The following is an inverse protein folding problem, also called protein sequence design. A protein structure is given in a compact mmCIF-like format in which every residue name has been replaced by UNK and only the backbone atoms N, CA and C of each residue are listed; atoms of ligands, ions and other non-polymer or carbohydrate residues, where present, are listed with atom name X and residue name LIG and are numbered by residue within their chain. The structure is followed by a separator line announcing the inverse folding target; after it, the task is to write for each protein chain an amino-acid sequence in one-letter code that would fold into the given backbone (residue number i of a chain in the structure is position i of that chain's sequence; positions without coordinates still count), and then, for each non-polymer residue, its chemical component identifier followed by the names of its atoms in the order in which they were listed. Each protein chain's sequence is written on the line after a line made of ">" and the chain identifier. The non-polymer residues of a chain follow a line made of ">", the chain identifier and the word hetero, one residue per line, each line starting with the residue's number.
data_IF_696979385746
#
_entry.id   IF_696979385746
#
_cell.length_a   1.000
_cell.length_b   1.000
_cell.length_c   1.000
_cell.angle_alpha   90.00
_cell.angle_beta   90.00
_cell.angle_gamma   90.00
#
_symmetry.space_group_name_H-M   'P 1'
#
loop_
_entity.id
_entity.type
_entity.pdbx_description
1 polymer ?
#
# COMPACT_ATOMS: atom_id res chain seq x y z
N UNK A 1 17.62 15.06 0.08
CA UNK A 1 17.17 13.74 -0.48
C UNK A 1 18.79 12.83 -0.46
N UNK A 2 18.57 11.65 0.48
CA UNK A 2 19.59 10.55 -0.29
C UNK A 2 19.61 9.66 -0.40
N UNK A 3 19.83 9.48 -2.31
CA UNK A 3 19.25 8.45 -2.94
C UNK A 3 19.86 6.92 -2.16
N UNK A 4 21.08 7.07 -1.60
CA UNK A 4 21.69 5.87 -0.87
C UNK A 4 20.94 5.31 0.40
N UNK A 5 19.80 6.12 1.23
CA UNK A 5 19.52 5.64 2.20
C UNK A 5 18.07 5.08 1.34
N UNK A 6 17.24 5.45 0.46
CA UNK A 6 16.50 4.66 -0.17
C UNK A 6 16.87 3.44 -0.96
N UNK A 7 18.10 3.42 -1.45
CA UNK A 7 18.97 2.40 -2.57
C UNK A 7 18.71 0.96 -1.37
N UNK A 8 19.79 1.22 -0.01
CA UNK A 8 19.48 0.56 0.94
C UNK A 8 18.19 0.16 1.11
N UNK A 9 17.09 0.79 1.48
CA UNK A 9 16.34 0.18 2.14
C UNK A 9 14.82 -0.54 1.35
N UNK A 10 15.13 -0.90 -0.25
CA UNK A 10 14.72 -1.29 -0.95
C UNK A 10 15.59 -2.74 -1.54
N UNK A 11 16.72 -2.74 -1.08
CA UNK A 11 17.95 -3.58 -1.64
C UNK A 11 18.43 -2.90 -3.10
N UNK A 12 18.47 -2.27 -3.56
CA UNK A 12 18.93 -1.86 -4.87
C UNK A 12 20.18 -1.62 -4.94
N UNK A 13 20.80 -2.34 -5.86
CA UNK A 13 22.26 -2.01 -6.53
C UNK A 13 22.53 -2.49 -7.87
N UNK A 14 23.35 -1.31 -8.47
CA UNK A 14 23.14 -1.38 -9.62
C UNK A 14 23.35 0.17 -10.28
N UNK A 15 23.64 0.00 -11.55
CA UNK A 15 23.90 1.29 -12.29
C UNK A 15 22.50 2.24 -12.22
N UNK A 16 22.83 3.56 -11.97
CA UNK A 16 21.33 4.40 -12.41
C UNK A 16 21.45 5.86 -12.29
N UNK A 17 22.60 5.83 -13.35
CA UNK A 17 23.40 7.24 -14.09
C UNK A 17 22.37 7.88 -15.34
N UNK A 18 21.72 6.43 -15.88
CA UNK A 18 21.05 6.66 -16.86
C UNK A 18 19.14 6.44 -16.10
N UNK A 19 18.32 7.05 -17.12
CA UNK A 19 16.58 6.80 -16.82
C UNK A 19 16.51 5.96 -17.58
N UNK A 20 16.62 4.51 -17.23
CA UNK A 20 16.39 3.62 -18.60
C UNK A 20 15.19 2.49 -18.13
N UNK A 21 15.02 1.89 -19.25
CA UNK A 21 13.51 1.27 -18.59
C UNK A 21 14.09 0.09 -17.59
N UNK A 22 15.20 -1.18 -17.99
CA UNK A 22 15.83 -2.01 -17.28
C UNK A 22 15.96 -1.48 -15.70
N UNK A 23 16.36 0.09 -15.09
CA UNK A 23 16.47 0.44 -14.33
C UNK A 23 15.05 0.42 -13.67
N UNK A 24 13.77 1.26 -14.10
CA UNK A 24 12.75 1.59 -13.78
C UNK A 24 11.90 0.61 -13.13
N UNK A 25 11.93 -0.76 -14.35
CA UNK A 25 11.43 -2.22 -14.12
C UNK A 25 11.93 -2.58 -12.74
N UNK A 26 12.97 -2.19 -12.69
CA UNK A 26 13.92 -3.02 -11.03
C UNK A 26 13.61 -2.56 -10.16
N UNK A 27 13.28 -0.99 -9.56
CA UNK A 27 13.11 -0.29 -8.59
C UNK A 27 11.56 -0.62 -8.51
N UNK A 28 10.94 -0.31 -9.65
CA UNK A 28 9.44 -0.73 -9.28
C UNK A 28 9.45 -2.15 -8.47
N UNK A 29 10.08 -2.80 -8.74
CA UNK A 29 9.88 -4.68 -8.39
C UNK A 29 10.43 -4.33 -6.99
N UNK A 30 11.81 -3.72 -6.86
CA UNK A 30 12.07 -4.04 -5.48
C UNK A 30 11.42 -3.33 -4.58
N UNK A 31 10.89 -1.77 -4.78
CA UNK A 31 9.97 -1.11 -3.82
C UNK A 31 8.84 -2.04 -3.69
N UNK A 32 7.94 -2.73 -4.32
CA UNK A 32 6.93 -3.41 -4.05
C UNK A 32 7.27 -4.37 -3.08
N UNK A 33 8.14 -5.29 -3.20
CA UNK A 33 8.74 -6.28 -2.19
C UNK A 33 9.56 -5.99 -0.88
N UNK A 34 9.94 -4.78 -0.95
CA UNK A 34 10.50 -4.17 0.29
C UNK A 34 9.69 -3.15 1.45
N UNK A 35 8.80 -2.61 0.35
CA UNK A 35 7.94 -1.23 1.55
C UNK A 35 6.88 -1.77 1.42
N UNK A 36 6.06 -2.22 2.55
CA UNK A 36 4.75 -2.70 2.93
C UNK A 36 3.55 -1.59 2.53
N UNK A 37 2.96 -1.84 1.78
CA UNK A 37 1.63 -0.87 1.43
C UNK A 37 0.76 -0.73 3.07
N UNK A 38 0.40 -0.22 3.24
CA UNK A 38 0.36 0.05 5.30
C UNK A 38 -0.53 1.37 5.46
N UNK A 39 -1.56 1.34 6.38
CA UNK A 39 -2.19 2.57 7.51
C UNK A 39 -1.79 1.53 8.51
N UNK A 40 -1.19 1.25 9.28
CA UNK A 40 -0.87 1.42 10.93
C UNK A 40 -1.04 2.57 11.29
N UNK A 41 -0.35 3.24 11.16
CA UNK A 41 0.48 4.63 11.74
C UNK A 41 -1.33 5.01 12.13
N UNK A 42 -2.40 5.35 11.40
CA UNK A 42 -4.35 5.70 11.94
C UNK A 42 -4.95 4.98 12.56
N UNK A 43 -4.34 3.11 12.69
CA UNK A 43 -4.60 2.96 13.78
C UNK A 43 -3.92 2.85 15.33
N UNK A 44 -2.85 3.61 15.41
CA UNK A 44 -1.97 3.64 16.10
C UNK A 44 -2.45 5.10 16.87
N UNK A 45 -3.29 6.14 16.21
CA UNK A 45 -3.43 7.30 16.10
C UNK A 45 -2.49 8.40 15.93
N UNK A 46 -1.80 7.61 15.18
CA UNK A 46 -0.84 8.84 14.27
C UNK A 46 -1.39 9.21 12.95
N UNK A 47 -1.27 10.32 12.20
CA UNK A 47 -1.75 11.42 11.27
C UNK A 47 -0.60 10.40 10.19
N UNK A 48 -1.47 9.98 8.97
CA UNK A 48 -0.69 9.71 7.87
C UNK A 48 -0.48 10.95 7.24
N UNK A 49 0.80 10.91 7.37
CA UNK A 49 1.28 12.88 6.73
C UNK A 49 1.87 12.19 5.06
N UNK A 50 1.61 14.24 4.72
CA UNK A 50 2.11 13.77 3.29
C UNK A 50 2.83 14.86 3.06
N UNK A 51 3.68 15.31 4.30
CA UNK A 51 4.54 16.13 4.39
C UNK A 51 6.09 15.14 3.94
N UNK A 52 6.69 15.72 2.49
CA UNK A 52 7.90 14.89 2.09
C UNK A 52 8.70 14.05 2.86
N UNK A 53 9.17 14.88 4.43
CA UNK A 53 10.52 14.95 5.20
C UNK A 53 9.98 13.87 6.24
N UNK A 54 8.68 13.89 6.60
CA UNK A 54 7.82 12.46 7.45
C UNK A 54 8.26 11.60 6.35
N UNK A 55 7.81 11.48 5.76
CA UNK A 55 7.09 10.49 4.82
C UNK A 55 8.32 9.46 4.65
N UNK A 56 9.62 10.50 4.54
CA UNK A 56 11.10 9.98 3.79
C UNK A 56 11.78 9.24 5.18
N UNK A 57 11.29 9.65 6.71
CA UNK A 57 11.96 9.41 7.52
C UNK A 57 11.02 7.69 8.17
N UNK A 58 9.67 8.07 8.13
CA UNK A 58 8.90 6.75 8.06
C UNK A 58 9.38 5.83 7.21
N UNK A 59 9.26 5.64 6.02
CA UNK A 59 9.29 4.71 5.10
C UNK A 59 10.79 4.66 4.96
N UNK A 60 12.03 5.02 4.93
CA UNK A 60 13.05 4.89 4.39
C UNK A 60 14.03 5.11 5.50
N UNK A 61 13.90 5.56 6.72
CA UNK A 61 14.42 5.44 7.64
C UNK A 61 14.78 4.95 8.72
N UNK A 62 13.33 4.73 9.13
CA UNK A 62 12.82 3.91 10.40
C UNK A 62 12.39 2.19 9.46
N UNK A 63 12.52 2.41 8.19
CA UNK A 63 12.15 0.60 7.61
C UNK A 63 10.48 0.61 7.63
N UNK A 64 9.86 1.45 7.77
CA UNK A 64 8.14 1.31 7.36
C UNK A 64 7.61 1.25 6.09
N UNK A 65 6.00 0.70 6.24
CA UNK A 65 5.70 1.45 5.11
C UNK A 65 4.69 2.42 4.64
N UNK A 66 4.00 2.33 3.82
CA UNK A 66 3.04 3.59 3.90
C UNK A 66 1.75 2.97 3.01
N UNK A 67 0.58 3.93 2.86
CA UNK A 67 -0.32 3.84 1.84
C UNK A 67 0.04 4.54 0.77
N UNK A 68 -0.93 4.77 -0.11
CA UNK A 68 -0.89 5.43 -2.17
C UNK A 68 -0.47 6.94 -1.37
N UNK A 69 -0.36 7.76 -0.83
CA UNK A 69 -0.01 8.83 -0.74
C UNK A 69 1.26 9.32 0.05
N UNK A 70 1.55 8.41 0.99
CA UNK A 70 3.12 8.40 1.32
C UNK A 70 4.04 7.72 0.41
N UNK A 71 3.70 6.05 -0.51
CA UNK A 71 4.71 5.38 -0.86
C UNK A 71 4.77 5.57 -2.28
N UNK A 72 3.22 5.83 -2.52
CA UNK A 72 3.44 6.46 -4.67
C UNK A 72 4.09 7.82 -4.65
N UNK A 73 3.69 9.05 -3.30
CA UNK A 73 4.38 10.18 -3.49
C UNK A 73 6.42 10.11 -3.21
N UNK A 74 6.27 9.47 -2.75
CA UNK A 74 7.91 9.31 -2.47
C UNK A 74 8.58 8.44 -3.41
N UNK A 75 7.91 7.92 -4.17
CA UNK A 75 8.42 6.12 -5.54
C UNK A 75 8.41 7.57 -6.77
N UNK A 76 7.50 8.37 -6.83
CA UNK A 76 7.51 9.49 -7.92
C UNK A 76 8.67 10.47 -7.78
N UNK A 77 8.91 10.84 -6.43
CA UNK A 77 9.55 11.77 -6.32
C UNK A 77 11.42 11.07 -6.42
N UNK A 78 11.80 10.04 -5.67
CA UNK A 78 12.79 9.24 -6.04
C UNK A 78 13.16 9.20 -7.28
N UNK A 79 12.15 9.00 -8.86
CA UNK A 79 12.41 8.69 -9.90
C UNK A 79 12.54 9.71 -10.38
N UNK A 80 12.05 11.26 -9.98
CA UNK A 80 12.37 12.90 -10.83
C UNK A 80 13.66 12.76 -10.41
N UNK A 81 13.73 12.31 -9.15
CA UNK A 81 15.78 12.91 -8.74
C UNK A 81 16.70 11.89 -9.35
N UNK A 82 16.44 10.68 -10.06
CA UNK A 82 17.10 9.83 -11.13
C UNK A 82 16.73 10.02 -12.29
N UNK A 83 16.29 11.52 -12.56
CA UNK A 83 15.92 12.43 -13.70
C UNK A 83 15.33 11.63 -14.90
N UNK A 84 14.21 10.47 -14.27
CA UNK A 84 13.24 10.71 -15.20
C UNK A 84 11.91 11.86 -15.13
N UNK A 85 11.45 11.52 -16.37
CA UNK A 85 9.86 12.36 -16.92
C UNK A 85 8.87 12.06 -16.24
N UNK A 86 8.61 12.54 -14.87
CA UNK A 86 7.87 11.99 -14.14
C UNK A 86 6.27 13.25 -14.58
N UNK A 87 4.89 12.60 -14.79
CA UNK A 87 4.00 13.22 -14.46
C UNK A 87 3.15 12.65 -13.29
N UNK A 88 2.68 13.38 -12.47
CA UNK A 88 1.65 12.76 -10.80
C UNK A 88 0.54 12.59 -11.70
N UNK A 89 -0.11 11.83 -11.42
CA UNK A 89 -1.45 11.29 -11.69
C UNK A 89 -2.42 10.83 -10.85
N UNK A 90 -4.06 11.37 -10.77
CA UNK A 90 -4.69 10.75 -9.93
C UNK A 90 -5.75 9.46 -10.05
N UNK A 91 -6.07 9.18 -9.61
CA UNK A 91 -6.82 7.93 -10.06
C UNK A 91 -7.79 7.85 -8.91
N UNK A 92 -8.48 6.60 -9.89
CA UNK A 92 -10.43 6.66 -8.84
C UNK A 92 -10.69 5.24 -8.56
N UNK A 93 -10.34 4.53 -7.46
CA UNK A 93 -10.75 3.40 -6.65
C UNK A 93 -11.97 3.66 -6.28
N UNK A 94 -13.07 2.90 -6.96
CA UNK A 94 -14.20 2.47 -6.72
C UNK A 94 -14.80 3.93 -6.04
N UNK A 95 -14.39 5.33 -6.52
CA UNK A 95 -15.08 6.25 -5.99
C UNK A 95 -14.78 7.91 -7.41
N UNK A 96 -15.99 8.64 -7.14
CA UNK A 96 -15.91 9.26 -8.43
C UNK A 96 -14.69 10.57 -8.04
N UNK A 97 -14.21 10.32 -7.28
CA UNK A 97 -13.11 11.65 -6.83
C UNK A 97 -11.80 10.85 -7.10
N UNK A 98 -10.56 11.82 -7.48
CA UNK A 98 -9.40 11.02 -7.36
C UNK A 98 -9.12 10.42 -6.02
N UNK A 99 -8.50 9.58 -5.81
CA UNK A 99 -8.36 8.46 -3.76
C UNK A 99 -7.41 8.00 -4.55
N UNK A 100 -6.50 7.88 -5.19
CA UNK A 100 -5.46 7.41 -5.05
C UNK A 100 -4.22 7.84 -6.54
N UNK A 101 -3.11 7.90 -6.03
CA UNK A 101 -1.75 8.49 -6.59
C UNK A 101 -1.10 7.49 -7.76
N UNK A 102 -0.76 7.71 -8.54
CA UNK A 102 -0.19 6.99 -9.94
C UNK A 102 0.65 7.76 -10.62
N UNK A 103 1.88 7.55 -11.07
CA UNK A 103 2.29 8.48 -12.27
C UNK A 103 3.03 7.78 -13.46
N UNK A 104 3.02 8.50 -14.40
CA UNK A 104 3.20 8.46 -15.98
C UNK A 104 4.96 8.82 -15.98
N UNK A 105 5.45 7.90 -16.46
CA UNK A 105 7.16 8.29 -16.45
C UNK A 105 7.41 7.76 -18.25
N UNK A 106 7.98 8.83 -18.95
CA UNK A 106 8.52 8.77 -20.03
C UNK A 106 9.45 8.40 -20.68
N UNK A 107 10.13 7.24 -20.92
CA UNK A 107 11.25 6.29 -21.33
C UNK A 107 11.26 5.99 -22.30
N UNK A 108 12.51 6.05 -23.26
CA UNK A 108 13.03 5.66 -24.66
C UNK A 108 11.71 5.92 -25.35
N UNK A 109 11.30 6.96 -25.17
CA UNK A 109 10.13 7.84 -26.27
C UNK A 109 8.91 6.95 -25.91
N UNK A 110 8.18 6.22 -25.01
CA UNK A 110 7.13 5.23 -24.35
C UNK A 110 6.67 5.63 -22.98
N UNK A 111 5.53 6.34 -22.55
CA UNK A 111 4.59 6.31 -21.81
C UNK A 111 4.83 4.95 -21.08
N UNK A 112 4.82 5.14 -20.02
CA UNK A 112 4.74 3.94 -18.67
C UNK A 112 3.93 4.48 -17.51
N UNK A 113 2.83 3.56 -17.26
CA UNK A 113 2.19 3.72 -16.15
C UNK A 113 3.19 2.86 -14.39
N UNK A 114 3.56 4.00 -13.26
CA UNK A 114 4.09 3.70 -12.64
C UNK A 114 3.19 3.68 -11.42
N UNK A 115 2.84 2.58 -10.29
CA UNK A 115 1.98 2.29 -9.57
C UNK A 115 2.40 1.81 -8.04
N UNK A 116 3.29 1.64 -7.37
CA UNK A 116 4.06 0.81 -6.41
C UNK A 116 3.02 0.51 -4.71
N UNK A 117 1.88 1.16 -4.87
CA UNK A 117 0.94 1.47 -3.50
C UNK A 117 -0.19 1.34 -3.87
N UNK A 118 -0.98 0.09 -4.81
CA UNK A 118 -2.19 -0.33 -4.49
C UNK A 118 -2.22 -1.48 -3.45
N UNK A 119 -1.38 -2.31 -3.32
CA UNK A 119 -1.13 -3.15 -2.33
C UNK A 119 -1.95 -4.51 -2.56
N UNK A 120 -1.81 -5.56 -2.13
CA UNK A 120 -2.05 -6.94 -2.21
C UNK A 120 -2.29 -7.74 -3.27
N UNK A 121 -2.76 -8.79 -4.00
CA UNK A 121 -2.61 -9.56 -4.85
C UNK A 121 -3.37 -8.58 -6.41
N UNK A 122 -3.77 -7.54 -6.13
CA UNK A 122 -3.76 -6.38 -7.29
C UNK A 122 -2.39 -5.76 -7.58
N UNK A 123 -1.57 -5.21 -6.87
CA UNK A 123 -0.39 -4.53 -7.29
C UNK A 123 0.32 -4.84 -8.06
N UNK A 124 0.13 -4.33 -9.56
CA UNK A 124 1.48 -4.67 -10.73
C UNK A 124 3.25 -4.72 -9.98
N UNK A 125 3.69 -5.35 -10.39
CA UNK A 125 4.94 -5.53 -9.98
C UNK A 125 5.92 -4.73 -11.26
N UNK A 126 5.81 -4.34 -12.26
CA UNK A 126 6.77 -3.51 -12.97
C UNK A 126 5.91 -2.70 -13.67
N UNK A 127 6.41 -1.55 -14.14
CA UNK A 127 5.38 -0.11 -14.99
C UNK A 127 4.68 -0.78 -16.05
N UNK A 128 3.96 -0.51 -16.17
CA UNK A 128 2.92 -0.93 -17.41
C UNK A 128 2.73 0.15 -18.33
N UNK A 129 3.12 -0.33 -20.01
CA UNK A 129 2.96 0.39 -21.07
C UNK A 129 1.52 0.88 -21.21
N UNK A 130 2.09 2.19 -21.56
CA UNK A 130 0.69 3.33 -21.76
C UNK A 130 0.05 2.95 -22.91
N UNK A 131 -0.15 1.92 -23.56
CA UNK A 131 -1.36 1.43 -24.74
C UNK A 131 -2.28 0.46 -24.57
N UNK A 132 -3.31 1.10 -24.62
CA UNK A 132 -4.54 0.92 -25.10
C UNK A 132 -4.78 -1.11 -24.89
N UNK A 133 -5.55 -1.74 -24.89
CA UNK A 133 -5.83 -3.07 -25.02
C UNK A 133 -4.64 -3.89 -25.05
N UNK A 134 -3.44 -3.90 -24.65
CA UNK A 134 -2.50 -4.39 -24.77
C UNK A 134 -2.40 -5.41 -23.37
N UNK A 135 -2.66 -6.31 -23.25
CA UNK A 135 -2.26 -7.41 -22.28
C UNK A 135 -0.30 -7.35 -21.88
N UNK A 136 -0.34 -7.23 -20.56
CA UNK A 136 0.62 -7.24 -19.93
C UNK A 136 0.75 -8.22 -19.18
N UNK A 137 1.68 -9.43 -19.67
CA UNK A 137 1.84 -10.85 -18.71
C UNK A 137 2.31 -10.26 -17.38
N UNK A 138 2.58 -10.53 -16.06
CA UNK A 138 3.73 -10.50 -14.69
C UNK A 138 3.40 -11.73 -13.72
N UNK A 139 3.95 -11.74 -13.19
CA UNK A 139 3.30 -12.83 -11.72
C UNK A 139 2.59 -12.72 -11.32
N UNK A 140 1.93 -11.77 -10.78
CA UNK A 140 0.41 -10.91 -10.40
C UNK A 140 -0.54 -11.28 -10.93
N UNK A 141 -0.81 -11.88 -12.34
CA UNK A 141 -1.61 -11.38 -13.45
C UNK A 141 -1.42 -11.28 -14.47
N UNK A 142 -2.36 -11.20 -15.38
CA UNK A 142 -2.56 -9.84 -16.37
C UNK A 142 -2.85 -8.67 -16.69
N UNK A 143 -2.26 -7.64 -16.73
CA UNK A 143 -3.05 -6.43 -16.52
C UNK A 143 -2.88 -5.50 -18.08
N UNK A 144 -4.27 -4.72 -18.45
CA UNK A 144 -4.52 -4.72 -19.41
C UNK A 144 -5.12 -2.59 -19.12
N UNK A 145 -4.36 -2.25 -20.07
CA UNK A 145 -5.00 -0.46 -20.16
C UNK A 145 -5.79 -0.65 -20.69
N UNK A 146 -7.33 0.35 -20.53
CA UNK A 146 -8.01 0.36 -21.67
C UNK A 146 -8.29 1.52 -22.01
N UNK A 147 -8.70 2.20 -23.19
CA UNK A 147 -8.75 3.72 -22.84
C UNK A 147 -10.16 4.18 -23.55
N UNK A 148 -11.25 4.46 -22.90
CA UNK A 148 -12.13 5.33 -23.61
C UNK A 148 -12.63 6.87 -23.35
N UNK A 149 -12.23 7.37 -24.64
CA UNK A 149 -12.42 8.64 -24.58
C UNK A 149 -10.93 9.07 -24.16
N UNK A 150 -11.37 10.37 -22.97
CA UNK A 150 -10.03 10.89 -22.03
C UNK A 150 -9.60 9.78 -20.52
N UNK A 151 -10.32 9.02 -20.90
CA UNK A 151 -10.60 7.85 -19.69
C UNK A 151 -9.38 6.62 -19.91
N UNK A 152 -8.66 6.60 -19.39
CA UNK A 152 -7.91 4.97 -19.04
C UNK A 152 -8.67 4.14 -17.74
N UNK A 153 -8.58 2.64 -18.19
CA UNK A 153 -8.59 1.97 -16.85
C UNK A 153 -7.95 0.74 -16.43
N UNK A 154 -7.24 0.70 -15.53
CA UNK A 154 -6.65 -0.50 -15.44
C UNK A 154 -7.38 -1.73 -15.22
N UNK A 155 -7.19 -3.19 -15.71
CA UNK A 155 -7.75 -3.68 -14.95
C UNK A 155 -6.90 -5.00 -15.15
N UNK A 156 -6.95 -5.94 -13.77
CA UNK A 156 -6.38 -6.84 -13.27
C UNK A 156 -7.13 -8.51 -14.38
N UNK A 157 -6.62 -9.51 -14.67
CA UNK A 157 -7.20 -10.53 -15.40
C UNK A 157 -6.38 -11.55 -13.77
N UNK A 158 -7.09 -11.87 -13.11
CA UNK A 158 -6.61 -12.66 -12.17
C UNK A 158 -6.95 -14.57 -12.80
N UNK A 159 -6.00 -15.61 -12.02
CA UNK A 159 -6.03 -16.60 -11.71
C UNK A 159 -7.26 -17.91 -11.10
N UNK A 160 -7.15 -18.72 -11.66
CA UNK A 160 -8.13 -19.72 -10.75
C UNK A 160 -8.20 -19.81 -9.34
N UNK A 161 -8.53 -19.30 -8.27
CA UNK A 161 -8.08 -19.38 -6.73
C UNK A 161 -7.85 -21.07 -6.27
N UNK A 162 -7.34 -21.36 -5.27
CA UNK A 162 -7.66 -22.25 -4.98
C UNK A 162 -7.18 -21.82 -3.32
N UNK A 163 -8.10 -22.27 -2.31
CA UNK A 163 -8.14 -21.44 -1.01
C UNK A 163 -7.85 -23.02 -0.01
N UNK A 164 -6.48 -23.36 0.71
CA UNK A 164 -5.90 -24.47 1.12
C UNK A 164 -6.43 -24.56 2.57
N UNK A 165 -6.76 -23.19 2.86
CA UNK A 165 -7.66 -23.24 4.31
C UNK A 165 -9.25 -22.80 4.60
N UNK A 166 -9.54 -24.56 4.93
CA UNK A 166 -11.21 -24.41 4.97
C UNK A 166 -11.94 -22.97 5.74
N UNK A 167 -13.09 -22.59 5.39
CA UNK A 167 -13.99 -21.32 6.37
C UNK A 167 -13.39 -19.92 5.55
N UNK A 168 -12.26 -19.87 4.45
CA UNK A 168 -11.88 -18.57 3.72
C UNK A 168 -12.54 -18.59 2.52
N UNK A 169 -13.25 -19.55 1.72
CA UNK A 169 -13.69 -19.83 0.27
C UNK A 169 -14.58 -18.07 0.03
N UNK A 170 -15.30 -17.93 0.87
CA UNK A 170 -16.05 -16.86 0.49
C UNK A 170 -15.19 -15.40 1.39
N UNK A 171 -14.31 -14.92 1.28
CA UNK A 171 -13.62 -14.19 2.01
C UNK A 171 -13.27 -13.33 0.94
N UNK A 172 -13.33 -11.84 1.12
CA UNK A 172 -13.16 -10.61 0.31
C UNK A 172 -12.03 -10.65 -0.24
N UNK A 173 -10.93 -11.48 0.36
CA UNK A 173 -9.49 -11.77 -0.17
C UNK A 173 -9.37 -12.52 -1.36
N UNK A 174 -10.03 -13.34 -1.26
CA UNK A 174 -9.76 -14.46 -2.33
C UNK A 174 -10.65 -13.78 -3.51
N UNK A 175 -10.14 -13.43 -4.56
CA UNK A 175 -10.66 -13.04 -6.13
C UNK A 175 -11.29 -14.17 -6.83
N UNK A 176 -12.68 -14.45 -6.76
CA UNK A 176 -12.68 -15.45 -7.72
C UNK A 176 -13.38 -14.44 -9.20
N UNK A 177 -13.42 -13.35 -9.05
CA UNK A 177 -13.52 -12.92 -10.70
C UNK A 177 -12.30 -12.96 -11.27
N UNK A 178 -12.47 -13.35 -12.95
CA UNK A 178 -11.15 -13.71 -13.68
C UNK A 178 -10.63 -12.18 -14.12
N UNK A 179 -11.92 -11.43 -14.45
CA UNK A 179 -11.54 -9.81 -14.50
C UNK A 179 -12.06 -8.58 -13.96
N UNK A 180 -11.50 -7.89 -13.38
CA UNK A 180 -11.75 -6.85 -12.72
C UNK A 180 -11.06 -5.30 -12.69
N UNK A 181 -12.06 -4.36 -13.15
CA UNK A 181 -11.57 -3.25 -12.76
C UNK A 181 -10.81 -2.76 -11.24
N UNK A 182 -9.47 -2.39 -11.67
CA UNK A 182 -8.87 -1.66 -10.38
C UNK A 182 -9.00 -0.38 -10.35
N UNK A 183 -8.90 0.57 -10.99
CA UNK A 183 -8.95 1.88 -10.80
C UNK A 183 -9.14 2.84 -12.07
N UNK A 184 -9.71 3.70 -12.74
CA UNK A 184 -9.67 4.69 -13.65
C UNK A 184 -8.93 5.93 -13.34
N UNK A 185 -8.23 6.71 -14.61
CA UNK A 185 -7.56 7.58 -14.04
C UNK A 185 -7.60 8.37 -15.65
N UNK A 186 -6.98 9.91 -15.55
CA UNK A 186 -7.05 10.74 -17.05
C UNK A 186 -5.75 10.59 -17.08
N UNK A 187 -5.26 11.45 -18.15
CA UNK A 187 -3.27 12.10 -18.04
C UNK A 187 -3.50 13.46 -17.51
N UNK A 188 -4.75 14.00 -17.02
CA UNK A 188 -4.12 15.41 -16.39
C UNK A 188 -3.29 15.05 -15.38
N UNK A 189 -2.40 16.40 -15.25
CA UNK A 189 -1.15 16.50 -14.19
C UNK A 189 -1.71 17.01 -13.45
N UNK A 190 -1.25 16.19 -11.86
CA UNK A 190 -1.47 16.67 -10.88
C UNK A 190 -0.31 17.16 -9.92
N UNK A 191 -0.59 17.40 -9.09
CA UNK A 191 0.35 18.01 -7.86
C UNK A 191 0.03 17.17 -6.71
N UNK A 192 1.08 16.63 -6.04
CA UNK A 192 0.96 15.97 -4.57
C UNK A 192 -0.06 16.61 -3.50
N UNK A 193 -0.14 17.74 -3.31
CA UNK A 193 -0.88 18.63 -2.71
C UNK A 193 -2.44 18.64 -2.86
N UNK A 194 -2.66 18.37 -4.08
CA UNK A 194 -4.22 18.32 -4.82
C UNK A 194 -4.63 17.30 -4.55
N UNK A 195 -4.24 16.21 -3.63
CA UNK A 195 -4.84 14.91 -2.65
C UNK A 195 -4.80 15.52 -1.38
N UNK A 196 -4.25 16.83 -0.88
CA UNK A 196 -4.70 16.83 0.71
C UNK A 196 -6.39 16.57 0.87
N UNK A 197 -7.39 17.19 0.58
CA UNK A 197 -8.60 16.62 0.95
C UNK A 197 -8.79 15.26 0.71
N UNK A 198 -8.49 14.47 -0.05
CA UNK A 198 -8.65 13.02 -0.28
C UNK A 198 -8.03 12.10 1.11
N UNK A 199 -6.84 12.84 0.86
CA UNK A 199 -5.77 12.17 2.42
C UNK A 199 -6.25 12.23 3.35
N UNK A 200 -7.07 13.48 4.00
CA UNK A 200 -8.06 13.70 5.07
C UNK A 200 -8.87 12.92 5.55
N UNK A 201 -9.57 12.55 3.91
CA UNK A 201 -11.31 12.12 3.90
C UNK A 201 -10.79 10.63 4.14
N UNK A 202 -10.56 10.35 3.76
CA UNK A 202 -9.24 8.72 3.63
C UNK A 202 -8.97 8.38 5.37
N UNK A 203 -8.65 9.46 5.87
CA UNK A 203 -8.41 9.04 7.34
C UNK A 203 -9.66 9.58 8.38
N UNK A 204 -10.69 10.16 8.18
CA UNK A 204 -11.50 10.56 9.20
C UNK A 204 -12.92 9.79 8.79
N UNK A 205 -13.15 9.54 7.59
CA UNK A 205 -14.75 9.51 7.23
C UNK A 205 -14.84 8.29 7.77
N UNK A 206 -16.11 7.53 8.58
CA UNK A 206 -16.48 6.66 8.95
C UNK A 206 -16.63 5.42 7.90
N UNK A 207 -16.59 6.01 6.59
CA UNK A 207 -16.82 5.03 5.34
C UNK A 207 -16.00 4.37 4.86
N UNK A 208 -14.25 5.18 4.72
CA UNK A 208 -13.31 4.96 4.22
C UNK A 208 -13.03 3.41 5.07
N UNK A 209 -12.60 3.02 4.04
CA UNK A 209 -12.02 1.40 4.36
C UNK A 209 -11.23 1.54 5.49
N UNK A 210 -10.11 2.60 5.51
CA UNK A 210 -8.41 2.47 6.02
C UNK A 210 -9.50 2.70 7.54
N UNK A 211 -10.24 3.43 7.60
CA UNK A 211 -10.95 3.59 9.35
C UNK A 211 -11.20 2.49 9.45
N UNK A 212 -11.32 1.27 8.81
CA UNK A 212 -12.74 0.17 9.45
C UNK A 212 -11.57 -0.57 9.37
N UNK A 213 -10.46 -0.79 8.83
CA UNK A 213 -9.47 -2.01 8.83
C UNK A 213 -7.88 -1.45 8.65
N UNK A 214 -7.25 -1.99 9.50
CA UNK A 214 -6.12 -1.98 9.34
C UNK A 214 -5.60 -3.10 8.37
N UNK A 215 -4.54 -2.40 7.68
CA UNK A 215 -4.36 -3.31 5.88
C UNK A 215 -2.39 -3.26 6.25
N UNK A 216 -2.01 -4.29 6.23
CA UNK A 216 -0.17 -4.44 5.81
C UNK A 216 -0.18 -5.32 4.67
N UNK A 217 0.31 -5.05 3.49
CA UNK A 217 0.52 -5.74 2.44
C UNK A 217 1.87 -5.77 1.94
N UNK A 218 2.51 -6.84 1.41
CA UNK A 218 3.78 -6.63 1.19
C UNK A 218 4.06 -7.84 0.00
N UNK A 219 4.84 -7.42 -1.37
CA UNK A 219 5.01 -8.65 -2.01
C UNK A 219 6.13 -9.30 -2.06
N UNK A 220 6.20 -10.09 -2.23
CA UNK A 220 7.00 -11.62 -2.32
C UNK A 220 7.30 -11.75 -3.65
N UNK A 221 8.69 -12.70 -3.84
CA UNK A 221 9.12 -13.29 -4.86
C UNK A 221 8.08 -14.65 -4.93
N UNK A 222 7.22 -14.88 -6.20
CA UNK A 222 6.07 -15.98 -6.28
C UNK A 222 5.11 -15.58 -5.18
N UNK A 223 4.79 -14.54 -4.78
CA UNK A 223 3.31 -14.34 -4.07
C UNK A 223 3.04 -12.87 -3.52
N UNK A 224 2.47 -12.59 -2.66
CA UNK A 224 1.79 -11.83 -1.66
C UNK A 224 1.50 -12.19 -0.79
N UNK A 225 1.67 -11.43 0.75
CA UNK A 225 1.27 -11.43 2.17
C UNK A 225 0.29 -10.04 2.30
N UNK A 226 -0.87 -10.57 2.96
CA UNK A 226 -1.59 -9.88 3.45
C UNK A 226 -1.59 -9.74 4.71
N UNK A 227 -2.11 -8.86 5.88
CA UNK A 227 -2.67 -8.63 7.06
C UNK A 227 -3.99 -7.59 7.29
N UNK A 228 -5.18 -7.89 6.86
CA UNK A 228 -6.35 -7.44 6.85
C UNK A 228 -7.25 -7.58 8.35
N UNK A 229 -7.51 -6.46 9.23
CA UNK A 229 -7.93 -6.09 10.12
C UNK A 229 -7.18 -7.78 10.94
N UNK A 230 -7.83 -8.57 11.30
CA UNK A 230 -6.72 -9.52 11.67
C UNK A 230 -6.97 -11.06 11.01
N UNK A 231 -7.49 -10.76 9.90
CA UNK A 231 -7.34 -11.63 8.55
C UNK A 231 -5.95 -12.05 7.89
N UNK A 232 -4.84 -12.37 8.27
CA UNK A 232 -3.91 -13.11 7.61
C UNK A 232 -4.50 -13.82 5.95
N UNK A 233 -3.62 -13.73 5.64
CA UNK A 233 -3.34 -14.15 3.87
C UNK A 233 -2.34 -14.26 3.64
N UNK A 234 -1.40 -15.36 2.99
CA UNK A 234 -0.45 -15.73 2.02
C UNK A 234 -0.90 -16.42 0.73
N UNK A 235 -0.89 -15.70 -0.44
CA UNK A 235 -1.40 -16.01 -1.46
C UNK A 235 0.11 -16.31 -2.75
N UNK A 236 0.47 -17.61 -3.12
CA UNK A 236 1.25 -18.10 -4.10
C UNK A 236 1.06 -17.89 -5.08
N UNK A 237 1.59 -17.09 -6.22
CA UNK A 237 0.95 -17.00 -7.67
C UNK A 237 1.30 -18.45 -8.40
N UNK A 238 0.68 -18.99 -9.26
CA UNK A 238 1.65 -20.36 -9.82
C UNK A 238 1.06 -19.92 -11.53
N UNK A 239 1.64 -18.98 -12.50
CA UNK A 239 1.33 -18.90 -13.66
C UNK A 239 1.54 -20.25 -14.59
N UNK A 240 2.61 -20.89 -14.23
CA UNK A 240 2.13 -22.30 -15.47
C UNK A 240 0.97 -22.94 -15.29
N UNK A 241 0.34 -22.69 -14.11
CA UNK A 241 -1.23 -23.54 -13.62
C UNK A 241 -2.16 -23.02 -13.93
N UNK A 242 -1.96 -21.56 -14.13
CA UNK A 242 -2.81 -20.95 -14.38
C UNK A 242 -3.75 -20.53 -12.68
N UNK A 243 -3.40 -20.51 -11.86
CA UNK A 243 -3.80 -20.87 -10.58
C UNK A 243 -2.99 -20.17 -9.42
N UNK A 244 -3.64 -19.75 -8.45
CA UNK A 244 -3.24 -19.09 -7.41
C UNK A 244 -3.61 -19.45 -5.91
N UNK A 245 -2.77 -20.22 -5.02
CA UNK A 245 -3.48 -21.07 -3.87
C UNK A 245 -3.48 -19.92 -2.74
N UNK A 246 -4.04 -19.85 -1.79
CA UNK A 246 -4.88 -18.93 -0.81
C UNK A 246 -4.37 -19.66 0.52
N UNK A 247 -3.55 -19.31 1.52
CA UNK A 247 -3.06 -19.75 2.71
C UNK A 247 -3.99 -18.73 3.45
N UNK A 248 -5.19 -19.42 4.73
CA UNK A 248 -5.41 -18.00 4.99
C UNK A 248 -5.60 -18.12 6.77
N UNK A 249 -5.58 -17.59 7.57
CA UNK A 249 -5.77 -17.85 9.30
C UNK A 249 -6.35 -16.70 9.65
N UNK A 250 -7.47 -16.61 10.62
CA UNK A 250 -7.08 -15.29 11.80
C UNK A 250 -6.14 -15.12 12.67
N UNK A 251 -5.76 -14.21 13.00
CA UNK A 251 -4.44 -13.83 13.56
C UNK A 251 -5.45 -13.55 14.98
N UNK A 252 -5.07 -14.02 16.29
CA UNK A 252 -5.19 -13.56 17.87
C UNK A 252 -4.23 -12.19 17.80
N UNK A 253 -5.12 -11.64 18.33
CA UNK A 253 -4.57 -9.87 19.12
C UNK A 253 -3.26 -9.99 19.54
N UNK A 254 -2.48 -10.76 20.45
CA UNK A 254 -1.44 -11.29 21.04
C UNK A 254 -0.22 -11.65 20.05
N UNK A 255 -1.02 -11.95 19.24
CA UNK A 255 0.08 -12.62 17.78
C UNK A 255 0.06 -11.26 16.39
N UNK A 256 -0.55 -10.33 16.69
CA UNK A 256 -0.29 -9.24 15.79
C UNK A 256 0.69 -8.61 15.78
N UNK A 257 1.48 -8.08 16.47
CA UNK A 257 2.61 -7.75 16.69
C UNK A 257 3.85 -8.25 16.25
N UNK A 258 4.30 -9.80 16.42
CA UNK A 258 4.81 -10.86 16.16
C UNK A 258 4.31 -10.76 14.71
N UNK A 259 3.49 -11.18 13.70
CA UNK A 259 3.18 -11.10 12.63
C UNK A 259 3.15 -9.86 11.78
N UNK A 260 3.32 -8.78 12.17
CA UNK A 260 3.99 -7.38 11.24
C UNK A 260 5.43 -7.69 11.23
N UNK A 261 5.94 -8.13 12.49
CA UNK A 261 7.81 -7.98 12.21
C UNK A 261 8.02 -9.07 11.85
N UNK A 262 7.59 -10.60 11.76
CA UNK A 262 8.51 -11.41 10.57
C UNK A 262 7.79 -11.71 9.46
N UNK A 263 6.45 -10.90 9.02
CA UNK A 263 5.65 -11.14 7.95
C UNK A 263 5.84 -9.88 6.60
N UNK A 264 6.02 -8.82 7.68
CA UNK A 264 6.04 -7.56 6.96
C UNK A 264 7.52 -6.32 7.59
N UNK A 265 8.01 -6.99 8.26
CA UNK A 265 9.88 -6.54 9.15
C UNK A 265 9.11 -4.92 9.43
N UNK A 266 7.46 -4.70 9.83
CA UNK A 266 7.03 -3.90 10.60
C UNK A 266 7.29 -4.01 11.82
N UNK A 267 7.75 -2.95 13.19
CA UNK A 267 7.99 -2.69 14.42
C UNK A 267 6.89 -1.67 14.49
N UNK A 268 5.92 -1.36 15.28
CA UNK A 268 5.12 -0.30 15.72
C UNK A 268 5.95 0.35 16.74
N UNK A 269 5.67 1.40 16.48
CA UNK A 269 6.72 1.86 18.09
C UNK A 269 5.43 1.98 19.42
N UNK A 270 6.15 1.28 20.18
CA UNK A 270 5.13 1.26 21.79
C UNK A 270 5.34 2.81 21.56
N UNK A 271 3.84 3.17 21.53
CA UNK A 271 4.09 5.21 22.55
C UNK A 271 4.01 4.89 23.52
N UNK A 272 5.81 4.94 23.86
CA UNK A 272 6.30 5.63 24.66
C UNK A 272 6.48 6.98 24.99
N UNK A 273 5.62 7.07 25.88
CA UNK A 273 6.18 7.84 27.15
C UNK A 273 7.06 9.34 27.16
N UNK A 274 7.00 10.08 25.99
CA UNK A 274 7.63 11.67 25.88
C UNK A 274 7.22 12.31 24.78
N UNK A 275 6.21 12.12 23.85
CA UNK A 275 5.15 12.77 22.95
C UNK A 275 4.34 13.26 23.63
N UNK A 276 4.23 14.57 24.46
CA UNK A 276 3.15 15.20 25.01
C UNK A 276 2.36 15.97 24.04
N UNK A 277 2.08 15.26 22.67
CA UNK A 277 0.91 15.54 21.53
C UNK A 277 -0.61 16.18 22.32
N UNK A 278 -1.08 16.93 22.89
CA UNK A 278 -1.75 17.75 23.46
C UNK A 278 -2.70 17.11 23.13
N UNK A 279 -4.25 15.81 23.45
CA UNK A 279 -5.39 15.18 23.02
C UNK A 279 -6.03 16.36 21.86
N UNK A 280 -6.73 16.16 20.61
CA UNK A 280 -7.79 16.98 20.25
C UNK A 280 -9.29 16.75 21.24
N UNK A 281 -9.57 17.96 21.81
CA UNK A 281 -11.26 17.63 22.19
C UNK A 281 -11.78 18.22 21.14
N UNK A 282 -12.66 17.51 20.63
CA UNK A 282 -13.83 17.71 19.58
C UNK A 282 -15.27 17.41 20.14
N UNK A 283 -15.83 18.13 20.89
CA UNK A 283 -16.93 17.97 21.73
C UNK A 283 -17.91 17.12 20.28
N UNK A 284 -18.52 15.93 20.47
CA UNK A 284 -19.94 15.74 20.10
C UNK A 284 -20.39 14.41 20.95
N UNK A 285 -21.52 15.24 21.38
CA UNK A 285 -22.77 14.22 22.62
C UNK A 285 -23.21 13.21 22.08
N UNK A 286 -22.40 12.17 21.33
CA UNK A 286 -23.10 10.91 20.85
C UNK A 286 -21.93 10.01 20.70
N UNK A 287 -20.71 9.68 21.22
CA UNK A 287 -19.80 8.74 21.52
C UNK A 287 -19.42 7.97 22.48
N UNK A 288 -20.29 8.22 23.26
CA UNK A 288 -19.78 7.28 24.41
C UNK A 288 -20.15 5.96 24.44
N UNK A 289 -20.13 5.30 23.16
CA UNK A 289 -20.71 3.61 22.59
C UNK A 289 -19.53 3.46 21.95
N UNK A 290 -19.05 4.65 21.14
CA UNK A 290 -17.53 3.91 20.46
C UNK A 290 -15.93 3.57 20.58
N UNK A 291 -16.37 3.97 21.67
CA UNK A 291 -14.69 4.50 22.52
C UNK A 291 -14.35 2.95 24.09
N UNK A 292 -15.80 2.50 23.49
CA UNK A 292 -15.24 0.86 24.92
C UNK A 292 -13.86 0.00 23.34
N UNK A 293 -14.39 -0.12 22.86
CA UNK A 293 -13.32 -0.60 21.52
C UNK A 293 -12.20 -0.31 21.19
N UNK A 294 -11.51 0.41 21.44
CA UNK A 294 -10.13 0.73 21.72
C UNK A 294 -9.26 1.67 22.79
N UNK A 295 -9.42 0.83 23.85
CA UNK A 295 -9.33 1.25 25.53
C UNK A 295 -8.81 -0.52 26.01
N UNK A 296 -7.79 -0.82 25.75
CA UNK A 296 -7.21 -1.95 25.86
C UNK A 296 -5.82 -1.64 25.46
N UNK A 297 -4.71 -0.71 25.34
CA UNK A 297 -3.72 -0.79 24.96
C UNK A 297 -3.21 0.01 26.09
N UNK A 298 -3.69 0.05 27.42
CA UNK A 298 -2.53 0.59 28.46
C UNK A 298 -3.57 0.50 29.95
N UNK A 299 -4.04 -0.62 29.72
CA UNK A 299 -4.24 -1.39 31.75
C UNK A 299 -3.61 -2.89 31.75
N UNK A 300 -2.56 -2.92 31.15
CA UNK A 300 -1.53 -4.15 31.83
C UNK A 300 -0.05 -3.55 32.10
N UNK A 301 0.14 -2.16 33.42
CA UNK A 301 1.42 -2.62 33.67
C UNK A 301 1.52 -1.71 35.39
N UNK A 302 0.51 -1.74 35.85
CA UNK A 302 0.34 -1.47 37.15
C UNK A 302 -0.95 -2.38 38.21
N UNK A 303 -0.12 -3.61 38.08
CA UNK A 303 0.19 -4.94 39.37
C UNK A 303 0.88 -5.46 39.64
N UNK A 304 2.16 -4.79 39.41
CA UNK A 304 3.44 -5.51 40.10
C UNK A 304 4.18 -4.69 40.94
N UNK A 305 3.84 -3.71 42.02
CA UNK A 305 4.61 -3.35 43.18
C UNK A 305 3.70 -2.86 44.01
N UNK A 306 4.23 -2.94 45.40
CA UNK A 306 3.08 -3.04 46.55
C UNK A 306 2.25 -4.90 46.59
N UNK A 307 2.97 -5.60 47.96
CA UNK A 307 4.08 -5.25 48.39
C UNK A 307 3.10 -4.98 49.63
N UNK A 308 2.12 -5.51 50.01
CA UNK A 308 1.63 -6.44 51.59
C UNK A 308 0.17 -6.84 51.53
#
# INVERSE_FOLDING_TARGET
>A
MDLSEYFRRIGFSGPFERPDLPTLRRLHRLHVMSVPFENLSLHCGEDLSMDPSRVWDKIVRRGRGGWCFESGTLFLRVLSELGYSVTVLGSRVYSPLDNHIIGKVAVEGRDFIVDVSFGVSKQIWEPLELQSGKEQIQEPGVFTLTQTGDVWALEKTGRRPEVLTPGFEASRLVHVDRARPLYCFTLEPRRPEDFAEANERLQTDAASLFVNKSIASLQREGGVKALVGRVYSHVTYRPDLEQDLYEMREVPEAELEQVLREEFNIRLNNSNENDVAKPRQKSNENTTKQYEKVTIILSFQMRRHTGL
#
